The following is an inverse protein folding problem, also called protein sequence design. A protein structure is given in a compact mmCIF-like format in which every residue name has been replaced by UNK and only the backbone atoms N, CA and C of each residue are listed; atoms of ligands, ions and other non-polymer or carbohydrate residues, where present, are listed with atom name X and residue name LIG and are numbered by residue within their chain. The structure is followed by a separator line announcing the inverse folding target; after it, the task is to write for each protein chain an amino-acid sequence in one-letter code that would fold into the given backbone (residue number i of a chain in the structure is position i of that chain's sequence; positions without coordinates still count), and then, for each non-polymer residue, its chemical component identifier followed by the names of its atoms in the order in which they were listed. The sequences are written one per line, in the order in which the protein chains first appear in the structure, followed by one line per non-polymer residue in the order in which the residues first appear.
data_IF_541350559448
#
_entry.id   IF_541350559448
#
_cell.length_a   1.000
_cell.length_b   1.000
_cell.length_c   1.000
_cell.angle_alpha   90.00
_cell.angle_beta   90.00
_cell.angle_gamma   90.00
#
_symmetry.space_group_name_H-M   'P 1'
#
loop_
_entity.id
_entity.type
_entity.pdbx_description
1 polymer ?
#
# COMPACT_ATOMS: atom_id res chain seq x y z
N UNK A 1 -8.27 -15.34 -12.93
CA UNK A 1 -6.74 -14.64 -11.95
C UNK A 1 -5.46 -14.67 -12.87
N UNK A 2 -4.94 -15.74 -12.97
CA UNK A 2 -3.52 -15.56 -13.96
C UNK A 2 -3.82 -14.66 -14.99
N UNK A 3 -4.65 -14.77 -15.54
CA UNK A 3 -4.87 -13.56 -17.12
C UNK A 3 -5.17 -11.95 -16.82
N UNK A 4 -5.70 -12.33 -15.52
CA UNK A 4 -5.98 -10.65 -14.88
C UNK A 4 -4.42 -10.17 -14.57
N UNK A 5 -4.05 -11.31 -13.82
CA UNK A 5 -2.37 -10.75 -13.57
C UNK A 5 -1.81 -10.32 -14.08
N UNK A 6 -1.29 -11.13 -15.52
CA UNK A 6 -0.94 -11.01 -16.82
C UNK A 6 -1.11 -9.80 -17.32
N UNK A 7 -2.18 -9.67 -17.72
CA UNK A 7 -2.89 -7.81 -18.26
C UNK A 7 -2.31 -7.14 -17.66
N UNK A 8 -2.41 -7.27 -16.39
CA UNK A 8 -1.95 -5.86 -14.99
C UNK A 8 -0.35 -5.55 -15.39
N UNK A 9 0.09 -6.84 -15.34
CA UNK A 9 1.50 -7.05 -15.52
C UNK A 9 2.15 -5.94 -17.19
N UNK A 10 1.09 -6.49 -17.79
CA UNK A 10 1.70 -5.69 -19.43
C UNK A 10 1.45 -4.46 -19.63
N UNK A 11 0.28 -3.95 -19.40
CA UNK A 11 -0.39 -2.77 -18.73
C UNK A 11 1.00 -2.05 -17.94
N UNK A 12 1.04 -2.01 -16.61
CA UNK A 12 2.35 -1.66 -16.25
C UNK A 12 3.46 -1.79 -17.05
N UNK A 13 3.82 -2.34 -17.40
CA UNK A 13 5.05 -1.97 -18.44
C UNK A 13 5.24 -0.55 -19.35
N UNK A 14 4.08 -0.89 -19.64
CA UNK A 14 3.56 0.50 -20.84
C UNK A 14 4.19 1.60 -19.73
N UNK A 15 3.29 1.58 -19.05
CA UNK A 15 3.32 3.17 -18.06
C UNK A 15 4.76 3.14 -17.26
N UNK A 16 5.68 2.46 -17.18
CA UNK A 16 6.74 2.64 -16.43
C UNK A 16 7.53 3.42 -16.91
N UNK A 17 7.64 3.86 -18.16
CA UNK A 17 7.91 5.18 -18.88
C UNK A 17 8.16 6.28 -18.11
N UNK A 18 6.98 6.80 -17.33
CA UNK A 18 7.04 7.68 -16.33
C UNK A 18 7.15 8.24 -15.22
N UNK A 19 7.60 6.97 -14.85
CA UNK A 19 8.59 6.69 -13.35
C UNK A 19 8.29 7.40 -12.38
N UNK A 20 6.49 7.27 -12.19
CA UNK A 20 5.63 7.42 -11.03
C UNK A 20 5.13 6.79 -10.62
N UNK A 21 5.31 5.15 -10.83
CA UNK A 21 4.48 4.18 -10.16
C UNK A 21 5.40 3.26 -9.17
N UNK A 22 4.54 2.93 -8.08
CA UNK A 22 4.82 2.36 -6.98
C UNK A 22 4.26 1.16 -7.08
N UNK A 23 4.75 -0.21 -6.76
CA UNK A 23 4.33 -1.00 -6.17
C UNK A 23 4.43 -1.02 -4.73
N UNK A 24 3.29 -1.88 -4.19
CA UNK A 24 3.79 -1.47 -2.49
C UNK A 24 3.38 -3.56 -1.75
N UNK A 25 3.30 -3.42 -0.59
CA UNK A 25 3.12 -4.74 -0.18
C UNK A 25 3.11 -4.92 1.16
N UNK A 26 2.58 -5.10 2.05
CA UNK A 26 2.32 -5.42 3.63
C UNK A 26 2.66 -6.71 3.43
N UNK A 27 3.45 -7.05 4.46
CA UNK A 27 4.19 -8.48 5.07
C UNK A 27 3.20 -8.76 6.43
N UNK A 28 2.41 -10.00 5.64
CA UNK A 28 1.86 -11.18 6.60
C UNK A 28 2.18 -11.98 7.62
N UNK A 29 2.42 -11.71 8.69
CA UNK A 29 3.45 -13.21 9.07
C UNK A 29 2.52 -14.30 9.51
N UNK A 30 0.77 -14.38 9.69
CA UNK A 30 0.25 -15.43 9.48
C UNK A 30 0.27 -15.89 8.18
N UNK A 31 0.85 -15.66 7.11
CA UNK A 31 1.04 -16.28 5.44
C UNK A 31 2.16 -16.99 5.85
N UNK A 32 2.66 -17.62 4.85
CA UNK A 32 3.60 -18.87 4.78
C UNK A 32 3.87 -18.16 3.24
N UNK A 33 5.88 -17.84 3.06
CA UNK A 33 6.25 -18.43 1.88
C UNK A 33 5.70 -16.38 0.84
N UNK A 34 5.45 -17.00 -0.03
CA UNK A 34 5.42 -15.65 -1.19
C UNK A 34 3.99 -14.75 -0.76
N UNK A 35 2.89 -16.05 -0.21
CA UNK A 35 1.45 -15.41 -0.15
C UNK A 35 2.17 -14.27 1.09
N UNK A 36 2.45 -14.39 2.31
CA UNK A 36 2.64 -13.23 3.11
C UNK A 36 3.50 -11.91 2.70
N UNK A 37 3.70 -11.67 1.16
CA UNK A 37 4.45 -10.49 1.00
C UNK A 37 2.89 -10.48 -0.49
N UNK A 38 2.36 -11.28 -1.10
CA UNK A 38 1.68 -10.83 -1.74
C UNK A 38 -0.15 -10.53 -1.99
N UNK A 39 -0.38 -11.12 -0.50
CA UNK A 39 -1.59 -11.30 0.07
C UNK A 39 -2.31 -9.64 -0.30
N UNK A 40 -1.08 -8.62 0.25
CA UNK A 40 -1.79 -7.36 -0.12
C UNK A 40 -0.92 -6.23 -0.64
N UNK A 41 -0.97 -6.87 -1.97
CA UNK A 41 -0.07 -6.12 -3.03
C UNK A 41 -0.86 -5.09 -3.61
N UNK A 42 -0.35 -3.78 -3.52
CA UNK A 42 -0.79 -2.70 -4.31
C UNK A 42 -0.13 -1.99 -5.10
N UNK A 43 -0.62 -1.10 -5.68
CA UNK A 43 0.11 -0.52 -7.14
C UNK A 43 -0.48 1.39 -6.72
N UNK A 44 0.14 2.07 -6.57
CA UNK A 44 0.10 3.34 -6.72
C UNK A 44 0.68 4.34 -8.08
N UNK A 45 0.16 5.02 -8.26
CA UNK A 45 0.24 6.26 -9.38
C UNK A 45 0.79 7.91 -8.57
N UNK A 46 2.06 8.37 -8.93
CA UNK A 46 2.00 9.49 -7.68
C UNK A 46 1.57 10.62 -9.07
N UNK A 47 0.07 11.40 -8.70
CA UNK A 47 -0.37 12.24 -9.33
C UNK A 47 0.05 13.72 -9.03
N UNK A 48 0.94 14.06 -7.81
CA UNK A 48 1.92 15.24 -8.12
C UNK A 48 2.78 15.36 -7.17
N UNK A 49 3.82 16.12 -6.67
CA UNK A 49 4.84 15.55 -6.04
C UNK A 49 4.41 15.59 -4.34
N UNK A 50 4.64 14.29 -3.62
CA UNK A 50 4.54 13.97 -2.12
C UNK A 50 2.95 13.51 -2.12
N UNK A 51 2.57 13.86 -3.54
CA UNK A 51 1.13 12.50 -3.38
C UNK A 51 1.07 11.21 -4.23
N UNK A 52 0.83 10.00 -3.33
CA UNK A 52 0.36 9.24 -4.60
C UNK A 52 -0.76 8.35 -3.80
N UNK A 53 -1.38 8.14 -5.01
CA UNK A 53 -2.62 7.04 -4.46
C UNK A 53 -2.81 6.20 -5.66
N UNK A 54 -3.53 5.18 -4.69
CA UNK A 54 -3.49 4.02 -5.23
C UNK A 54 -4.48 3.01 -5.19
N UNK A 55 -4.60 1.46 -5.16
CA UNK A 55 -5.43 1.15 -4.96
C UNK A 55 -4.59 -0.82 -4.38
N UNK A 56 -4.99 -1.22 -3.31
CA UNK A 56 -4.11 -2.51 -2.47
C UNK A 56 -5.48 -3.57 -2.59
N UNK A 57 -4.65 -4.88 -2.45
CA UNK A 57 -5.95 -5.73 -2.04
C UNK A 57 -5.76 -5.86 -0.92
N UNK A 58 -7.05 -6.27 -0.65
CA UNK A 58 -7.10 -7.13 0.94
C UNK A 58 -8.42 -7.70 0.68
N UNK A 59 -8.36 -8.71 1.91
CA UNK A 59 -9.57 -9.18 2.49
C UNK A 59 -10.52 -9.36 2.87
N UNK A 60 -11.94 -9.33 2.39
CA UNK A 60 -13.21 -8.96 3.24
C UNK A 60 -13.45 -9.57 4.76
N UNK A 61 -14.56 -9.62 5.36
CA UNK A 61 -14.83 -10.36 6.47
C UNK A 61 -15.22 -11.56 5.96
N UNK A 62 -15.24 -11.57 4.97
CA UNK A 62 -15.50 -13.43 4.35
C UNK A 62 -14.17 -14.32 3.79
N UNK A 63 -13.49 -13.54 4.11
CA UNK A 63 -11.60 -13.94 3.23
C UNK A 63 -11.72 -14.20 1.63
N UNK A 64 -12.71 -13.06 1.11
CA UNK A 64 -13.11 -13.02 -0.36
C UNK A 64 -12.15 -11.42 -0.91
N UNK A 65 -11.37 -11.99 -1.42
CA UNK A 65 -10.03 -10.61 -2.49
C UNK A 65 -11.07 -9.37 -2.27
N UNK A 66 -10.53 -8.32 -2.06
CA UNK A 66 -11.51 -7.02 -1.78
C UNK A 66 -10.54 -6.30 -2.70
N UNK A 67 -10.61 -4.85 -3.11
CA UNK A 67 -9.80 -3.64 -3.02
C UNK A 67 -9.89 -2.32 -2.47
N UNK A 68 -9.18 -1.77 -1.82
CA UNK A 68 -8.98 -0.79 -1.42
C UNK A 68 -8.22 0.34 -1.80
N UNK A 69 -9.18 1.79 -1.65
CA UNK A 69 -8.22 3.05 -2.20
C UNK A 69 -6.99 3.02 -1.26
N UNK A 70 -6.08 3.59 -1.59
CA UNK A 70 -5.00 4.30 -0.83
C UNK A 70 -4.65 5.64 -1.12
N UNK A 71 -4.28 6.42 -0.13
CA UNK A 71 -3.36 7.81 -0.27
C UNK A 71 -2.22 7.64 0.49
N UNK A 72 -1.03 8.64 0.06
CA UNK A 72 -0.04 8.54 1.04
C UNK A 72 0.71 9.80 0.76
N UNK A 73 1.46 10.57 1.35
CA UNK A 73 1.88 11.99 1.81
C UNK A 73 2.78 11.92 1.99
N UNK A 74 3.74 12.35 1.37
CA UNK A 74 5.45 12.50 1.73
C UNK A 74 5.69 13.45 2.39
N UNK A 75 6.38 13.54 3.76
CA UNK A 75 6.37 14.67 4.56
C UNK A 75 7.74 14.38 4.75
N UNK A 76 8.54 14.39 3.67
CA UNK A 76 9.94 14.85 3.77
C UNK A 76 10.10 16.61 3.98
N UNK A 77 9.41 17.11 3.46
CA UNK A 77 9.34 18.81 4.12
C UNK A 77 9.68 18.57 5.56
N UNK A 78 9.46 18.09 6.37
CA UNK A 78 9.00 18.65 7.57
C UNK A 78 10.04 17.17 8.60
N UNK A 79 10.21 15.67 8.25
CA UNK A 79 10.70 14.83 8.09
C UNK A 79 10.88 13.76 7.70
N UNK A 80 12.49 13.57 6.80
CA UNK A 80 12.90 12.90 5.88
C UNK A 80 12.47 11.32 6.10
N UNK A 81 12.66 10.65 4.94
CA UNK A 81 11.91 9.62 4.82
C UNK A 81 10.70 9.24 5.50
N UNK A 82 9.64 10.11 5.75
CA UNK A 82 8.12 9.81 6.83
C UNK A 82 7.38 10.06 5.54
N UNK A 83 6.35 9.38 5.80
CA UNK A 83 4.96 9.59 5.02
C UNK A 83 3.68 9.67 5.77
N UNK A 84 2.83 10.43 5.78
CA UNK A 84 1.20 9.90 6.21
C UNK A 84 0.24 9.01 5.60
N UNK A 85 -0.26 8.44 5.42
CA UNK A 85 -1.32 7.47 4.70
C UNK A 85 -2.85 7.18 5.07
N UNK A 86 -3.25 6.83 3.88
CA UNK A 86 -5.13 6.75 4.57
C UNK A 86 -5.57 5.83 3.88
N UNK A 87 -6.19 4.67 4.22
CA UNK A 87 -7.16 3.51 3.45
C UNK A 87 -8.00 3.81 3.68
N UNK A 88 -9.05 3.37 2.39
CA UNK A 88 -10.36 3.63 2.33
C UNK A 88 -10.88 1.79 1.52
N UNK A 89 -11.50 1.70 2.72
CA UNK A 89 -12.38 0.25 1.75
C UNK A 89 -13.34 0.61 1.04
N UNK A 90 -13.42 -0.10 -0.17
CA UNK A 90 -14.70 0.33 -0.89
C UNK A 90 -15.89 -0.13 -0.61
N UNK A 91 -15.91 -0.62 0.22
CA UNK A 91 -17.21 -0.83 1.15
C UNK A 91 -17.22 -0.19 2.90
N UNK A 92 -18.55 0.65 2.87
CA UNK A 92 -18.60 1.14 4.10
C UNK A 92 -17.22 2.36 4.14
N UNK A 93 -16.88 2.81 3.19
CA UNK A 93 -15.69 3.69 3.77
C UNK A 93 -15.73 4.63 4.76
N UNK A 94 -16.60 4.96 5.21
CA UNK A 94 -16.71 6.17 6.20
C UNK A 94 -16.55 5.57 7.26
N UNK A 95 -16.70 4.24 7.45
CA UNK A 95 -17.05 3.43 8.82
C UNK A 95 -15.49 2.97 9.08
N UNK A 96 -14.94 2.80 8.06
CA UNK A 96 -13.73 1.76 8.04
C UNK A 96 -12.34 2.53 7.85
N UNK A 97 -12.15 3.91 7.79
CA UNK A 97 -11.07 4.49 7.11
C UNK A 97 -9.76 4.30 8.57
N UNK A 98 -8.64 4.06 7.39
CA UNK A 98 -7.40 3.68 8.28
C UNK A 98 -6.49 4.69 8.54
N UNK A 99 -6.06 5.25 8.81
CA UNK A 99 -4.81 6.38 9.41
C UNK A 99 -3.47 5.31 9.11
N UNK A 100 -2.44 5.92 8.70
CA UNK A 100 -1.02 5.72 8.95
C UNK A 100 0.08 6.05 9.14
N UNK A 101 1.38 6.07 9.30
CA UNK A 101 2.43 6.64 9.58
C UNK A 101 3.81 5.62 9.05
N UNK A 102 4.36 5.76 8.41
CA UNK A 102 5.45 5.48 8.14
C UNK A 102 6.70 6.05 7.71
N UNK A 103 7.86 5.41 7.65
CA UNK A 103 9.35 5.47 7.35
C UNK A 103 9.66 4.87 6.02
N UNK A 104 10.17 5.96 5.22
CA UNK A 104 11.13 5.02 4.12
C UNK A 104 12.63 4.47 4.54
N UNK A 105 12.88 3.17 4.18
CA UNK A 105 14.32 2.69 4.52
C UNK A 105 14.46 1.97 2.84
N UNK A 106 15.12 3.01 2.18
CA UNK A 106 15.76 2.48 0.94
C UNK A 106 16.75 1.23 0.93
N UNK A 107 16.77 0.52 0.44
CA UNK A 107 17.76 -0.89 0.62
C UNK A 107 18.25 -0.94 -0.82
N UNK A 108 17.97 -0.20 -1.79
CA UNK A 108 18.33 -0.32 -3.26
C UNK A 108 17.70 0.18 -3.95
N UNK A 109 18.23 0.61 -5.24
CA UNK A 109 17.26 1.54 -6.57
C UNK A 109 15.67 1.22 -6.29
N UNK A 110 15.05 2.21 -5.86
CA UNK A 110 13.96 2.14 -6.00
C UNK A 110 13.03 1.20 -5.30
N UNK A 111 13.84 0.44 -4.14
CA UNK A 111 13.29 -0.82 -3.30
C UNK A 111 13.79 -0.12 -2.03
N UNK A 112 12.49 -0.08 -0.97
CA UNK A 112 12.44 0.26 0.35
C UNK A 112 11.89 -0.81 0.98
N UNK A 113 12.43 -0.73 2.36
CA UNK A 113 11.40 -1.28 3.53
C UNK A 113 10.94 -0.13 4.52
N UNK A 114 9.48 -0.47 4.34
CA UNK A 114 8.48 0.68 5.46
C UNK A 114 8.08 0.35 6.59
N UNK A 115 8.90 0.36 7.75
CA UNK A 115 8.32 0.07 8.75
C UNK A 115 6.73 0.93 9.03
N UNK A 116 5.88 0.64 9.52
CA UNK A 116 4.40 1.55 9.74
C UNK A 116 4.20 1.53 10.49
N UNK A 117 2.90 2.41 11.17
CA UNK A 117 1.69 1.93 11.86
C UNK A 117 0.62 2.49 11.40
N UNK A 118 -0.18 1.64 11.85
CA UNK A 118 -1.62 1.68 10.97
C UNK A 118 -2.60 1.66 12.05
N UNK A 119 -3.66 2.75 12.31
CA UNK A 119 -4.91 3.02 12.54
C UNK A 119 -6.01 3.07 12.32
N UNK A 120 -7.21 2.49 12.90
CA UNK A 120 -8.83 3.09 12.09
C UNK A 120 -9.02 3.95 12.93
N UNK A 121 -9.47 5.15 12.16
CA UNK A 121 -10.29 5.74 12.62
C UNK A 121 -11.76 5.72 13.95
N UNK A 122 -12.32 4.56 13.24
CA UNK A 122 -13.24 4.18 14.16
C UNK A 122 -12.77 3.21 15.40
N UNK A 123 -12.86 3.61 16.31
CA UNK A 123 -12.37 2.90 17.85
C UNK A 123 -13.11 1.39 17.62
N UNK A 124 -14.37 1.23 17.11
CA UNK A 124 -15.09 -0.14 17.16
C UNK A 124 -14.21 -1.13 16.08
N UNK A 125 -13.54 -0.40 15.10
CA UNK A 125 -12.93 -1.48 14.38
C UNK A 125 -11.26 -1.96 14.72
N UNK A 126 -11.23 -1.90 16.32
CA UNK A 126 -9.78 -2.32 16.73
C UNK A 126 -8.57 -1.54 17.06
N UNK A 127 -7.32 -1.43 17.39
CA UNK A 127 -7.17 -0.72 17.96
C UNK A 127 -5.20 -0.63 16.90
N UNK A 128 -4.36 0.03 16.92
CA UNK A 128 -3.41 0.23 16.03
C UNK A 128 -2.56 -0.68 15.48
N UNK A 129 -2.02 -0.63 14.88
CA UNK A 129 -1.23 -2.35 14.09
C UNK A 129 0.34 -1.56 14.17
N UNK A 130 1.02 -2.05 14.16
CA UNK A 130 2.53 -1.81 13.73
C UNK A 130 2.81 -3.29 12.64
N UNK A 131 3.41 -2.52 11.09
CA UNK A 131 3.72 -3.63 10.21
C UNK A 131 4.88 -3.09 9.50
N UNK A 132 5.24 -4.03 8.55
CA UNK A 132 6.68 -3.82 7.45
C UNK A 132 5.74 -4.13 6.04
N UNK A 133 5.81 -3.20 5.63
CA UNK A 133 6.01 -2.55 4.59
C UNK A 133 7.33 -3.02 3.47
N UNK A 134 6.66 -3.41 1.83
CA UNK A 134 7.66 -2.94 1.07
C UNK A 134 7.65 -2.46 0.20
N UNK A 135 8.42 -1.72 -0.75
CA UNK A 135 7.46 -0.67 -1.68
C UNK A 135 8.61 -0.54 -3.03
N UNK A 136 8.33 -0.80 -4.17
CA UNK A 136 9.53 -0.43 -5.12
C UNK A 136 8.85 1.09 -5.89
N UNK A 137 9.43 1.36 -6.42
CA UNK A 137 9.27 2.91 -7.33
C UNK A 137 10.18 2.70 -8.28
N UNK A 138 9.48 3.02 -9.56
CA UNK A 138 9.97 2.78 -10.96
C UNK A 138 10.31 4.30 -11.57
#
# INVERSE_FOLDING_TARGET
MKKVLLTAVVAFSTLIASAQFMVVSTYDGDLEGAEAITANIGVGYQVIDGITVGLVMAKDALGEDSYELFGRYDLGAYMENTYASVQLPTEEATDNIVLGVGYTLTVWNGLSVEPNYTMPVNKDNGEGTFNIGVAYRF
#
